data_IF_058358060670
#
_entry.id   IF_058358060670
#
_cell.length_a   1.000
_cell.length_b   1.000
_cell.length_c   1.000
_cell.angle_alpha   90.00
_cell.angle_beta   90.00
_cell.angle_gamma   90.00
#
_symmetry.space_group_name_H-M   'P 1'
#
loop_
_entity.id
_entity.type
_entity.pdbx_description
1 polymer ?
#
# COMPACT_ATOMS: atom_id res chain seq x y z
N UNK A 1 -18.25 31.30 -5.70
CA UNK A 1 -19.71 31.49 -6.25
C UNK A 1 -19.53 29.89 -6.55
N UNK A 2 -20.72 29.31 -5.71
CA UNK A 2 -20.65 27.96 -5.64
C UNK A 2 -21.88 27.93 -6.15
N UNK A 3 -21.84 26.98 -7.80
CA UNK A 3 -23.56 26.52 -8.20
C UNK A 3 -24.26 25.45 -7.66
N UNK A 4 -24.75 25.69 -6.90
CA UNK A 4 -25.62 24.37 -6.40
C UNK A 4 -26.24 23.96 -7.45
N UNK A 5 -26.62 23.07 -8.09
CA UNK A 5 -27.11 22.55 -9.36
C UNK A 5 -28.08 21.77 -8.80
N UNK A 6 -29.68 21.84 -8.74
CA UNK A 6 -30.23 20.45 -7.84
C UNK A 6 -30.88 19.71 -8.97
N UNK A 7 -30.28 18.56 -8.14
CA UNK A 7 -30.27 16.87 -8.82
C UNK A 7 -31.82 16.43 -9.03
N UNK A 8 -33.09 16.95 -8.74
CA UNK A 8 -34.84 16.89 -8.94
C UNK A 8 -35.03 16.95 -10.03
N UNK A 9 -33.82 17.44 -11.52
CA UNK A 9 -34.54 17.86 -12.56
C UNK A 9 -33.69 16.89 -13.74
N UNK A 10 -33.16 15.76 -13.40
CA UNK A 10 -32.48 15.05 -14.29
C UNK A 10 -33.68 13.48 -14.52
N UNK A 11 -34.37 13.28 -13.62
CA UNK A 11 -35.20 12.39 -13.45
C UNK A 11 -36.31 12.40 -14.76
N UNK A 12 -36.81 13.34 -15.12
CA UNK A 12 -37.97 13.62 -15.66
C UNK A 12 -37.86 13.14 -17.43
N UNK A 13 -36.97 12.78 -17.75
CA UNK A 13 -36.46 12.97 -19.40
C UNK A 13 -35.98 11.63 -20.19
N UNK A 14 -36.26 10.67 -19.34
CA UNK A 14 -35.67 9.19 -19.75
C UNK A 14 -37.32 8.02 -20.04
N UNK A 15 -38.20 8.68 -19.98
CA UNK A 15 -39.70 7.78 -20.03
C UNK A 15 -40.65 8.48 -21.48
N UNK A 16 -40.06 8.34 -22.68
CA UNK A 16 -40.77 8.51 -23.99
C UNK A 16 -39.79 7.80 -25.01
N UNK A 17 -39.43 6.54 -25.10
CA UNK A 17 -39.46 6.01 -26.48
C UNK A 17 -39.75 4.50 -26.44
N UNK A 18 -40.85 4.25 -26.41
CA UNK A 18 -41.47 2.44 -26.30
C UNK A 18 -42.22 2.41 -27.72
N UNK A 19 -42.21 2.36 -28.78
CA UNK A 19 -42.50 2.32 -29.77
C UNK A 19 -41.56 0.89 -31.10
N UNK A 20 -42.13 -0.30 -30.69
CA UNK A 20 -42.59 -0.92 -31.82
C UNK A 20 -42.11 -0.99 -33.11
N UNK A 21 -41.01 -2.18 -32.86
CA UNK A 21 -40.89 -2.55 -34.67
C UNK A 21 -40.41 -4.19 -34.63
N UNK A 22 -41.40 -5.10 -35.05
CA UNK A 22 -40.98 -6.31 -35.36
C UNK A 22 -40.09 -6.94 -37.16
N UNK A 23 -39.46 -7.65 -36.41
CA UNK A 23 -38.08 -7.33 -37.85
C UNK A 23 -37.31 -8.58 -37.63
N UNK A 24 -37.39 -9.74 -38.08
CA UNK A 24 -36.61 -10.58 -38.31
C UNK A 24 -35.08 -10.63 -37.56
N UNK A 25 -35.40 -12.35 -36.63
CA UNK A 25 -34.33 -13.00 -36.19
C UNK A 25 -33.57 -14.24 -37.28
N UNK A 26 -32.53 -13.03 -37.84
CA UNK A 26 -31.01 -13.60 -38.59
C UNK A 26 -30.46 -14.01 -36.85
N UNK A 27 -30.85 -15.30 -36.77
CA UNK A 27 -29.24 -15.91 -35.84
C UNK A 27 -27.71 -16.30 -36.07
N UNK A 28 -27.11 -14.78 -36.26
CA UNK A 28 -25.65 -14.58 -36.38
C UNK A 28 -25.44 -15.27 -35.13
N UNK A 29 -24.95 -16.67 -35.21
CA UNK A 29 -24.34 -17.36 -34.13
C UNK A 29 -22.66 -16.50 -34.19
N UNK A 30 -22.24 -14.96 -33.46
CA UNK A 30 -21.02 -14.64 -33.00
C UNK A 30 -20.58 -15.59 -31.99
N UNK A 31 -20.27 -16.42 -32.23
CA UNK A 31 -19.12 -16.92 -31.68
C UNK A 31 -17.95 -15.65 -31.40
N UNK A 32 -18.33 -14.53 -30.20
CA UNK A 32 -17.12 -14.21 -29.59
C UNK A 32 -16.65 -14.87 -29.04
N UNK A 33 -15.27 -15.48 -29.74
CA UNK A 33 -14.13 -15.56 -29.13
C UNK A 33 -13.53 -14.70 -28.17
N UNK A 34 -13.80 -14.61 -26.71
CA UNK A 34 -13.65 -13.89 -26.49
C UNK A 34 -12.37 -14.05 -25.42
N UNK A 35 -11.46 -13.98 -26.64
CA UNK A 35 -9.37 -14.16 -26.63
C UNK A 35 -9.37 -13.17 -25.44
N UNK A 36 -10.08 -12.20 -24.87
CA UNK A 36 -9.31 -12.21 -23.90
C UNK A 36 -7.95 -12.92 -23.18
N UNK A 37 -6.92 -12.73 -24.00
CA UNK A 37 -5.72 -13.26 -23.67
C UNK A 37 -5.52 -13.20 -22.23
N UNK A 38 -5.85 -13.83 -21.49
CA UNK A 38 -5.53 -14.58 -20.01
C UNK A 38 -4.24 -14.16 -19.71
N UNK A 39 -4.20 -12.67 -19.31
CA UNK A 39 -2.78 -12.66 -18.63
C UNK A 39 -2.27 -13.08 -17.85
N UNK A 40 -1.38 -14.27 -17.91
CA UNK A 40 -0.88 -15.47 -16.58
C UNK A 40 -0.47 -14.49 -15.85
N UNK A 41 -0.51 -14.04 -14.66
CA UNK A 41 -0.05 -13.61 -13.06
C UNK A 41 0.72 -14.71 -12.63
N UNK A 42 1.81 -13.94 -12.00
CA UNK A 42 2.87 -14.63 -11.09
C UNK A 42 2.61 -15.10 -10.06
N UNK A 43 2.06 -16.36 -9.88
CA UNK A 43 1.71 -16.73 -8.27
C UNK A 43 2.00 -16.89 -7.61
N UNK A 44 2.15 -17.01 -6.13
CA UNK A 44 3.16 -17.56 -5.02
C UNK A 44 3.84 -18.91 -5.39
N UNK A 45 2.95 -19.64 -5.43
CA UNK A 45 3.03 -21.43 -5.94
C UNK A 45 4.28 -21.14 -7.40
N UNK A 46 4.17 -20.57 -8.04
CA UNK A 46 4.98 -20.15 -9.62
C UNK A 46 5.90 -19.45 -8.86
N UNK A 47 6.53 -18.64 -7.87
CA UNK A 47 8.05 -18.13 -7.58
C UNK A 47 8.84 -18.53 -7.90
N UNK A 48 9.87 -17.95 -8.45
CA UNK A 48 11.17 -18.48 -8.78
C UNK A 48 12.33 -18.00 -7.48
N UNK A 49 13.04 -18.54 -7.58
CA UNK A 49 14.17 -18.38 -6.55
C UNK A 49 14.64 -16.66 -6.44
N UNK A 50 15.16 -16.34 -7.45
CA UNK A 50 15.07 -14.94 -8.15
C UNK A 50 14.12 -14.10 -7.77
N UNK A 51 12.59 -14.30 -7.56
CA UNK A 51 11.59 -13.46 -7.72
C UNK A 51 11.45 -13.60 -5.58
N UNK A 52 11.74 -14.12 -4.95
CA UNK A 52 11.67 -14.49 -3.47
C UNK A 52 12.82 -13.36 -2.74
N UNK A 53 14.44 -13.47 -3.55
CA UNK A 53 15.05 -12.56 -3.04
C UNK A 53 15.17 -11.25 -3.54
N UNK A 54 14.11 -10.74 -4.76
CA UNK A 54 14.15 -9.90 -5.00
C UNK A 54 12.93 -8.86 -3.98
N UNK A 55 11.63 -10.05 -3.65
CA UNK A 55 10.95 -9.67 -2.35
C UNK A 55 11.57 -9.24 -1.13
N UNK A 56 12.65 -10.02 -0.50
CA UNK A 56 13.38 -9.90 0.12
C UNK A 56 14.05 -9.07 0.25
N UNK A 57 15.17 -8.93 -0.57
CA UNK A 57 15.75 -7.65 -1.05
C UNK A 57 14.88 -5.88 -0.88
N UNK A 58 13.90 -6.23 -1.32
CA UNK A 58 13.18 -4.70 -1.41
C UNK A 58 12.31 -4.46 -0.74
N UNK A 59 11.88 -5.48 0.54
CA UNK A 59 11.44 -5.68 1.81
C UNK A 59 12.55 -5.10 2.71
N UNK A 60 13.46 -5.37 2.89
CA UNK A 60 14.80 -5.66 3.54
C UNK A 60 14.98 -3.97 3.93
N UNK A 61 15.41 -2.93 2.29
CA UNK A 61 15.47 -2.12 1.90
C UNK A 61 14.39 -0.94 2.81
N UNK A 62 13.24 -1.29 2.85
CA UNK A 62 12.30 -0.73 3.25
C UNK A 62 12.50 -0.62 4.70
N UNK A 63 12.58 -1.75 5.39
CA UNK A 63 12.47 -1.72 7.18
C UNK A 63 14.35 -0.87 7.20
N UNK A 64 15.38 -1.29 6.22
CA UNK A 64 16.26 -0.62 6.85
C UNK A 64 15.86 1.63 7.20
N UNK A 65 15.09 1.29 5.81
CA UNK A 65 15.03 2.82 5.63
C UNK A 65 14.28 3.58 6.81
N UNK A 66 13.45 2.67 7.65
CA UNK A 66 12.55 2.58 8.83
C UNK A 66 12.84 2.68 10.06
N UNK A 67 14.30 2.10 10.13
CA UNK A 67 15.29 1.86 11.09
C UNK A 67 15.92 3.28 11.43
N UNK A 68 16.30 3.50 9.92
CA UNK A 68 17.56 4.81 10.23
C UNK A 68 16.54 5.71 10.66
N UNK A 69 15.87 6.04 9.72
CA UNK A 69 14.82 6.89 10.13
C UNK A 69 14.50 7.41 11.25
N UNK A 70 13.78 6.20 11.88
CA UNK A 70 13.52 6.21 13.55
C UNK A 70 14.26 6.73 14.41
N UNK A 71 15.86 6.01 14.18
CA UNK A 71 16.75 6.15 15.28
C UNK A 71 16.92 7.83 14.91
N UNK A 72 17.08 8.67 13.47
CA UNK A 72 17.45 10.45 13.44
C UNK A 72 16.24 10.81 14.69
N UNK A 73 14.79 10.14 13.93
CA UNK A 73 13.79 10.81 14.46
C UNK A 73 13.61 11.29 16.05
N UNK A 74 13.62 9.90 16.69
CA UNK A 74 13.77 9.65 18.06
C UNK A 74 14.51 11.06 18.68
N UNK A 75 15.61 11.38 18.58
CA UNK A 75 16.37 13.02 18.91
C UNK A 75 15.12 13.94 18.74
N UNK A 76 14.54 14.23 18.40
CA UNK A 76 13.69 15.19 17.82
C UNK A 76 11.66 14.92 18.46
N UNK A 77 11.88 14.39 19.03
CA UNK A 77 10.45 13.87 19.27
C UNK A 77 10.14 12.78 19.90
N UNK A 78 9.37 13.08 21.36
CA UNK A 78 8.85 12.41 22.19
C UNK A 78 8.35 10.99 22.33
N UNK A 79 7.19 11.19 21.35
CA UNK A 79 6.02 10.39 20.97
C UNK A 79 6.49 9.13 20.08
N UNK A 80 6.63 8.29 20.30
CA UNK A 80 7.09 6.97 19.67
C UNK A 80 6.40 6.80 18.32
N UNK A 81 4.63 7.02 18.63
CA UNK A 81 4.24 6.70 17.92
C UNK A 81 4.51 7.71 16.38
N UNK A 82 4.54 9.21 16.66
CA UNK A 82 4.94 10.08 15.74
C UNK A 82 6.27 9.81 15.17
N UNK A 83 7.02 9.32 15.95
CA UNK A 83 8.72 8.75 15.09
C UNK A 83 8.11 7.66 13.66
N UNK A 84 7.32 6.57 14.21
CA UNK A 84 7.30 5.63 13.28
C UNK A 84 5.96 6.25 12.22
N UNK A 85 5.27 7.35 12.30
CA UNK A 85 4.72 8.09 11.34
C UNK A 85 5.19 8.55 10.38
N UNK A 86 5.88 9.13 11.03
CA UNK A 86 7.06 10.12 10.35
C UNK A 86 8.28 9.02 9.33
N UNK A 87 8.89 8.38 9.81
CA UNK A 87 9.56 6.94 9.17
C UNK A 87 8.50 6.80 8.03
N UNK A 88 7.94 5.90 8.09
CA UNK A 88 6.96 5.06 7.31
C UNK A 88 6.59 6.29 6.31
N UNK A 89 6.05 7.72 6.34
CA UNK A 89 6.06 8.46 5.25
C UNK A 89 7.10 8.38 4.44
N UNK A 90 8.45 9.16 4.89
CA UNK A 90 9.52 8.83 4.43
C UNK A 90 10.02 7.89 3.70
N UNK A 91 10.00 6.66 4.03
CA UNK A 91 10.25 5.48 3.37
C UNK A 91 8.92 5.10 2.46
N UNK A 92 8.55 5.65 1.96
CA UNK A 92 7.02 5.00 1.26
C UNK A 92 7.52 4.99 -0.48
N UNK A 93 8.40 5.65 -0.95
CA UNK A 93 9.42 5.66 -2.03
C UNK A 93 9.82 4.28 -2.02
N UNK A 94 10.31 3.23 -1.19
CA UNK A 94 11.04 2.01 -0.63
C UNK A 94 9.79 1.25 -1.54
N UNK A 95 8.70 1.26 -0.55
CA UNK A 95 7.52 0.40 -0.60
C UNK A 95 6.87 0.89 -2.42
N UNK A 96 6.97 1.95 -2.61
CA UNK A 96 6.10 1.94 -4.17
C UNK A 96 7.53 1.28 -5.11
N UNK A 97 8.76 1.78 -4.73
CA UNK A 97 9.95 0.71 -5.45
C UNK A 97 9.64 -0.95 -5.33
N UNK A 98 9.41 -1.04 -4.59
CA UNK A 98 8.90 -2.60 -4.21
C UNK A 98 7.38 -3.34 -4.80
N UNK A 99 6.61 -2.35 -4.75
CA UNK A 99 5.39 -2.15 -6.25
C UNK A 99 6.01 -2.28 -7.54
N UNK A 100 6.09 -1.47 -7.92
CA UNK A 100 7.49 -1.23 -9.43
C UNK A 100 7.52 -2.47 -9.69
N UNK A 101 8.55 -3.41 -8.93
CA UNK A 101 9.26 -4.49 -9.47
C UNK A 101 8.26 -5.15 -9.62
N UNK A 102 7.52 -5.70 -8.48
CA UNK A 102 5.98 -6.79 -8.32
C UNK A 102 5.19 -6.50 -9.94
N UNK A 103 5.49 -5.19 -9.82
CA UNK A 103 4.71 -5.26 -11.45
C UNK A 103 5.39 -5.49 -12.92
N UNK A 104 6.56 -5.37 -12.90
CA UNK A 104 7.41 -5.33 -13.96
C UNK A 104 7.72 -7.21 -14.18
N UNK A 105 7.31 -7.65 -12.71
CA UNK A 105 7.62 -9.37 -13.16
C UNK A 105 6.36 -9.80 -13.27
N UNK A 106 4.63 -8.80 -13.28
CA UNK A 106 3.32 -9.88 -13.51
C UNK A 106 3.25 -10.38 -12.73
N UNK A 107 3.60 -9.88 -11.09
CA UNK A 107 2.33 -10.64 -9.90
C UNK A 107 1.25 -10.38 -10.05
N UNK A 108 0.57 -11.56 -9.34
CA UNK A 108 -1.18 -11.60 -9.26
C UNK A 108 -1.18 -9.90 -8.14
N UNK A 109 -1.80 -9.47 -9.06
CA UNK A 109 -2.72 -8.14 -8.69
C UNK A 109 -3.09 -8.14 -6.64
N UNK A 110 -3.98 -9.04 -6.40
CA UNK A 110 -4.06 -9.19 -5.00
C UNK A 110 -3.21 -9.71 -4.50
N UNK A 111 -2.41 -10.15 -4.40
CA UNK A 111 -0.80 -10.97 -4.01
C UNK A 111 -0.55 -9.90 -3.49
N UNK A 112 0.06 -9.33 -4.82
CA UNK A 112 1.15 -8.09 -4.47
C UNK A 112 0.17 -6.76 -3.39
N UNK A 113 -0.55 -6.76 -3.22
CA UNK A 113 -1.49 -5.79 -2.37
C UNK A 113 -1.51 -6.45 -0.87
N UNK A 114 -1.48 -7.50 -1.34
CA UNK A 114 -1.32 -8.07 0.50
C UNK A 114 -0.35 -8.16 0.73
N UNK A 115 0.77 -8.30 -0.45
CA UNK A 115 2.47 -8.53 -0.06
C UNK A 115 2.74 -7.11 0.76
N UNK A 116 2.40 -5.93 0.38
CA UNK A 116 2.91 -4.35 -0.06
C UNK A 116 2.10 -4.34 1.82
N UNK A 117 0.79 -4.63 2.00
CA UNK A 117 0.29 -4.24 3.17
C UNK A 117 1.13 -5.05 4.27
N UNK A 118 1.28 -6.62 4.22
CA UNK A 118 2.07 -7.00 5.00
C UNK A 118 3.43 -6.42 5.33
N UNK A 119 4.29 -5.49 4.06
CA UNK A 119 5.88 -5.63 4.81
C UNK A 119 5.41 -4.43 5.40
N UNK A 120 4.34 -3.38 5.08
CA UNK A 120 4.04 -2.53 5.69
C UNK A 120 3.79 -2.14 7.13
N UNK A 121 2.63 -2.97 6.94
CA UNK A 121 2.46 -3.36 8.84
C UNK A 121 3.42 -4.25 9.28
N UNK A 122 4.24 -5.06 9.35
CA UNK A 122 5.43 -5.36 10.05
C UNK A 122 6.57 -4.73 10.28
N UNK A 123 6.85 -3.91 8.90
CA UNK A 123 7.80 -2.76 9.44
C UNK A 123 7.56 -1.99 10.65
N UNK A 124 6.68 -1.06 10.25
CA UNK A 124 5.69 -0.11 11.37
C UNK A 124 5.58 -0.92 13.07
N UNK A 125 5.45 -2.31 13.06
CA UNK A 125 5.36 -2.50 14.78
C UNK A 125 6.64 -3.23 15.30
N UNK A 126 7.46 -3.48 14.33
CA UNK A 126 8.83 -3.88 14.47
C UNK A 126 9.77 -2.39 14.59
N UNK A 127 9.58 -1.44 14.03
CA UNK A 127 9.95 -0.32 13.97
C UNK A 127 9.49 0.88 15.44
N UNK A 128 8.27 0.25 15.66
CA UNK A 128 7.51 0.89 16.68
C UNK A 128 8.15 0.33 18.38
N UNK A 129 8.25 -1.31 18.31
CA UNK A 129 9.05 -2.01 19.21
C UNK A 129 10.45 -1.47 19.84
N UNK A 130 11.09 -1.03 18.39
CA UNK A 130 12.92 -0.31 18.64
C UNK A 130 12.84 1.32 19.20
N UNK A 131 11.77 2.11 18.32
CA UNK A 131 11.75 3.31 18.69
C UNK A 131 11.42 3.55 20.61
N UNK A 132 9.94 2.42 21.14
CA UNK A 132 9.85 2.38 22.11
C UNK A 132 11.38 1.99 23.30
N UNK A 133 11.93 1.06 22.83
CA UNK A 133 13.22 1.09 23.53
C UNK A 133 13.87 1.47 23.64
N UNK A 134 14.72 2.12 23.00
CA UNK A 134 15.15 3.28 22.50
C UNK A 134 14.49 4.09 23.10
N UNK A 135 13.85 5.19 23.50
CA UNK A 135 13.55 6.24 24.30
C UNK A 135 13.51 5.83 25.85
N UNK A 136 13.20 4.24 25.69
CA UNK A 136 13.20 4.13 27.26
C UNK A 136 14.65 3.87 28.09
N UNK A 137 15.36 3.38 27.34
CA UNK A 137 16.87 3.72 27.55
C UNK A 137 17.51 4.83 27.17
N UNK A 138 17.15 6.28 26.41
CA UNK A 138 17.68 7.52 27.18
C UNK A 138 17.03 8.16 28.01
N UNK A 139 15.58 7.89 28.29
CA UNK A 139 14.96 8.33 29.78
C UNK A 139 15.89 8.03 30.78
N UNK A 140 16.32 6.55 31.35
CA UNK A 140 16.98 5.86 32.06
C UNK A 140 18.26 6.30 32.41
N UNK A 141 19.40 7.06 31.02
CA UNK A 141 20.53 7.35 31.30
C UNK A 141 20.41 8.78 31.94
N UNK A 142 19.59 9.67 31.42
CA UNK A 142 19.70 11.02 32.04
C UNK A 142 19.35 11.32 33.55
N UNK A 143 18.49 9.98 33.88
CA UNK A 143 18.25 10.19 35.17
C UNK A 143 19.33 9.72 35.75
N UNK A 144 20.05 8.74 35.42
CA UNK A 144 21.50 8.52 36.32
C UNK A 144 22.32 9.34 36.22
N UNK A 145 22.07 10.53 35.45
CA UNK A 145 23.23 11.63 35.41
C UNK A 145 23.01 12.91 36.11
N UNK A 146 21.36 12.73 36.95
CA UNK A 146 21.59 13.75 37.59
C UNK A 146 21.74 13.50 38.86
N UNK A 147 23.26 14.25 39.41
CA UNK A 147 23.64 13.99 40.90
C UNK A 147 22.00 14.37 41.99
N UNK A 148 22.26 13.57 43.22
CA UNK A 148 21.15 14.09 44.14
C UNK A 148 21.78 15.17 44.55
N UNK A 149 20.69 16.52 43.95
CA UNK A 149 21.30 17.62 44.94
C UNK A 149 20.19 17.64 45.75
N UNK A 150 20.47 17.12 47.09
CA UNK A 150 19.86 17.68 48.05
C UNK A 150 20.41 18.81 48.90
#
# INVERSE_FOLDING_TARGET
MSLKIPYKLIHRLLFAFLILAPGMVMAEEQTAVDESAQQEYLTPDKMTPEDREMLTEYSNNYNNCLTETSIQQMQHQADPRHVVDFAMKHCAVELETLNTKMIARNFDPAFRQGYLRRVSMQGANQTLKVVMIGMANQQSSSEAEQPAQQ
#
